data_IF_188448417439
#
_entry.id   IF_188448417439
#
_cell.length_a   1.000
_cell.length_b   1.000
_cell.length_c   1.000
_cell.angle_alpha   90.00
_cell.angle_beta   90.00
_cell.angle_gamma   90.00
#
_symmetry.space_group_name_H-M   'P 1'
#
loop_
_entity.id
_entity.type
_entity.pdbx_description
1 polymer ?
#
# COMPACT_ATOMS: atom_id res chain seq x y z
N UNK A 1 -3.20 -10.59 8.25
CA UNK A 1 -2.63 -11.32 6.88
C UNK A 1 -2.99 -12.96 7.24
N UNK A 2 -3.32 -13.46 6.03
CA UNK A 2 -4.01 -14.92 6.30
C UNK A 2 -2.35 -15.20 6.96
N UNK A 3 -2.65 -16.82 7.52
CA UNK A 3 -1.58 -17.94 8.00
C UNK A 3 -1.56 -18.40 6.88
N UNK A 4 -0.65 -17.87 5.75
CA UNK A 4 -0.44 -18.67 4.32
C UNK A 4 0.82 -19.12 4.51
N UNK A 5 0.77 -20.61 3.85
CA UNK A 5 2.13 -20.80 3.77
C UNK A 5 3.14 -20.18 3.20
N UNK A 6 4.53 -20.96 3.26
CA UNK A 6 5.54 -19.74 2.17
C UNK A 6 5.43 -19.60 0.60
N UNK A 7 4.57 -21.00 0.30
CA UNK A 7 4.03 -20.80 -0.93
C UNK A 7 3.02 -20.21 -1.45
N UNK A 8 2.09 -20.08 -0.36
CA UNK A 8 1.28 -18.95 -0.71
C UNK A 8 1.87 -17.54 -1.02
N UNK A 9 2.52 -17.22 0.14
CA UNK A 9 3.17 -15.88 0.39
C UNK A 9 4.19 -15.60 -1.30
N UNK A 10 5.19 -16.36 -1.43
CA UNK A 10 5.79 -16.60 -2.78
C UNK A 10 4.54 -16.41 -3.85
N UNK A 11 3.64 -16.79 -4.24
CA UNK A 11 3.08 -16.89 -4.82
C UNK A 11 2.13 -15.51 -5.38
N UNK A 12 1.50 -15.25 -3.65
CA UNK A 12 1.51 -13.63 -4.03
C UNK A 12 2.50 -12.89 -4.39
N UNK A 13 3.59 -12.96 -3.89
CA UNK A 13 4.40 -11.91 -4.65
C UNK A 13 4.91 -11.99 -6.36
N UNK A 14 4.88 -13.34 -6.58
CA UNK A 14 5.21 -13.60 -8.06
C UNK A 14 3.92 -12.31 -8.58
N UNK A 15 2.57 -13.10 -8.79
CA UNK A 15 1.46 -12.71 -9.06
C UNK A 15 1.33 -10.88 -9.04
N UNK A 16 1.70 -10.53 -7.51
CA UNK A 16 1.28 -9.10 -7.47
C UNK A 16 2.91 -8.50 -7.51
N UNK A 17 3.46 -8.51 -8.08
CA UNK A 17 4.99 -7.86 -8.81
C UNK A 17 4.59 -6.01 -8.40
N UNK A 18 3.88 -5.82 -8.66
CA UNK A 18 2.95 -4.12 -9.07
C UNK A 18 2.81 -3.80 -7.50
N UNK A 19 2.76 -4.72 -6.51
CA UNK A 19 2.27 -4.41 -4.93
C UNK A 19 3.45 -5.12 -4.09
N UNK A 20 4.72 -5.39 -4.79
CA UNK A 20 5.62 -5.42 -3.77
C UNK A 20 7.21 -4.41 -4.14
N UNK A 21 7.62 -4.11 -3.33
CA UNK A 21 8.96 -3.26 -3.85
C UNK A 21 10.16 -3.44 -3.32
N UNK A 22 11.07 -3.85 -3.50
CA UNK A 22 12.43 -3.90 -3.55
C UNK A 22 13.94 -3.54 -3.67
N UNK A 23 14.56 -3.09 -2.95
CA UNK A 23 15.88 -2.83 -3.32
C UNK A 23 17.12 -3.58 -3.09
N UNK A 24 18.10 -3.55 -3.83
CA UNK A 24 18.59 -4.60 -3.54
C UNK A 24 20.19 -3.99 -3.66
N UNK A 25 21.20 -4.96 -3.40
CA UNK A 25 22.72 -4.84 -3.28
C UNK A 25 23.24 -5.93 -3.14
N UNK A 26 24.18 -6.23 -4.18
CA UNK A 26 24.80 -7.16 -4.64
C UNK A 26 23.95 -8.66 -4.44
N UNK A 27 23.01 -8.48 -5.20
CA UNK A 27 21.90 -9.48 -5.29
C UNK A 27 21.30 -9.77 -4.43
N UNK A 28 21.63 -8.78 -3.34
CA UNK A 28 20.66 -9.32 -2.13
C UNK A 28 19.71 -8.28 -1.56
N UNK A 29 18.45 -8.34 -1.10
CA UNK A 29 16.88 -7.28 -0.79
C UNK A 29 17.79 -7.11 0.20
N UNK A 30 17.66 -5.23 0.42
CA UNK A 30 18.43 -4.98 1.40
C UNK A 30 16.99 -3.88 2.08
N UNK A 31 16.22 -3.66 1.44
CA UNK A 31 14.56 -2.99 1.68
C UNK A 31 13.89 -3.83 1.19
N UNK A 32 12.99 -3.66 1.58
CA UNK A 32 11.60 -4.55 0.66
C UNK A 32 10.00 -3.71 1.03
N UNK A 33 9.09 -3.52 0.55
CA UNK A 33 7.68 -3.15 1.28
C UNK A 33 6.98 -3.86 0.51
N UNK A 34 5.81 -4.25 1.14
CA UNK A 34 4.77 -4.92 0.78
C UNK A 34 3.55 -4.43 1.13
N UNK A 35 2.07 -4.70 0.33
CA UNK A 35 1.00 -4.50 0.82
C UNK A 35 -0.65 -4.98 0.11
N UNK A 36 -1.29 -5.18 1.14
CA UNK A 36 -2.42 -5.55 0.32
C UNK A 36 -3.73 -5.00 0.66
N UNK A 37 -4.45 -4.67 0.06
CA UNK A 37 -5.43 -3.93 -0.18
C UNK A 37 -6.93 -4.76 -0.74
N UNK A 38 -8.21 -3.98 -0.39
CA UNK A 38 -9.16 -5.09 -0.10
C UNK A 38 -10.17 -3.76 -0.75
N UNK A 39 -11.21 -4.57 -1.53
CA UNK A 39 -12.41 -3.81 -1.88
C UNK A 39 -13.67 -4.17 -1.14
N UNK A 40 -14.30 -3.11 -0.33
CA UNK A 40 -14.77 -3.35 0.68
C UNK A 40 -16.43 -2.75 0.50
N UNK A 41 -16.80 -2.50 -1.00
CA UNK A 41 -17.75 -2.23 -0.97
C UNK A 41 -18.03 -1.81 -2.88
N UNK A 42 -18.96 -2.10 -3.23
CA UNK A 42 -18.90 -1.58 -4.68
C UNK A 42 -19.24 0.01 -5.35
N UNK A 43 -19.27 0.88 -3.99
CA UNK A 43 -19.05 2.12 -4.70
C UNK A 43 -17.13 2.62 -4.71
N UNK A 44 -16.20 1.34 -4.30
CA UNK A 44 -15.10 1.51 -4.83
C UNK A 44 -14.57 1.92 -6.10
N UNK A 45 -13.79 2.71 -6.53
CA UNK A 45 -13.43 3.02 -7.47
C UNK A 45 -12.05 3.02 -7.76
N UNK A 46 -11.51 2.35 -8.84
CA UNK A 46 -9.84 1.87 -8.80
C UNK A 46 -9.30 3.16 -9.34
N UNK A 47 -10.31 3.92 -10.23
CA UNK A 47 -9.58 5.49 -10.95
C UNK A 47 -9.30 6.41 -9.85
N UNK A 48 -10.08 6.22 -8.98
CA UNK A 48 -9.45 7.05 -7.77
C UNK A 48 -8.43 6.92 -6.93
N UNK A 49 -8.31 5.82 -6.88
CA UNK A 49 -7.29 5.06 -6.06
C UNK A 49 -5.62 5.32 -6.68
N UNK A 50 -5.88 4.83 -8.20
CA UNK A 50 -4.98 5.60 -8.92
C UNK A 50 -4.40 6.82 -9.03
N UNK A 51 -5.39 7.51 -9.15
CA UNK A 51 -5.30 9.37 -8.86
C UNK A 51 -4.42 9.32 -7.79
N UNK A 52 -4.77 8.66 -6.80
CA UNK A 52 -4.25 9.16 -5.27
C UNK A 52 -3.21 9.04 -5.62
N UNK A 53 -2.22 7.73 -5.57
CA UNK A 53 -1.40 7.09 -5.72
C UNK A 53 -0.20 7.87 -6.67
N UNK A 54 -0.30 8.74 -7.82
CA UNK A 54 0.05 9.36 -8.37
C UNK A 54 0.61 10.70 -7.78
N UNK A 55 -0.18 10.79 -6.74
CA UNK A 55 0.43 12.18 -6.08
C UNK A 55 1.39 11.61 -4.87
N UNK A 56 1.71 10.73 -4.67
CA UNK A 56 2.92 10.29 -3.80
C UNK A 56 3.65 11.30 -3.91
N UNK A 57 4.56 11.95 -2.32
CA UNK A 57 5.04 12.76 -1.83
C UNK A 57 6.82 11.87 -2.31
N UNK A 58 7.89 13.26 -2.70
CA UNK A 58 9.13 12.48 -2.60
C UNK A 58 9.80 12.09 -1.22
N UNK A 59 9.22 13.05 -0.16
CA UNK A 59 9.35 12.81 0.78
C UNK A 59 8.80 11.71 1.96
N UNK A 60 7.90 11.36 1.56
CA UNK A 60 7.26 9.45 1.80
C UNK A 60 6.31 8.83 0.70
N UNK A 61 7.84 8.60 -0.27
CA UNK A 61 6.96 7.73 -1.40
C UNK A 61 6.84 6.38 -1.33
N UNK A 62 5.90 5.76 -0.08
CA UNK A 62 5.83 4.36 -0.19
C UNK A 62 4.57 3.80 -0.44
N UNK A 63 3.45 4.91 -0.70
CA UNK A 63 2.05 4.86 -1.06
C UNK A 63 1.80 5.84 -1.48
N UNK A 64 0.77 6.75 -1.05
CA UNK A 64 -0.23 7.85 -1.88
C UNK A 64 0.38 8.68 -0.55
N UNK A 65 -0.36 10.33 -0.99
CA UNK A 65 -0.18 11.42 -0.42
C UNK A 65 -0.98 10.92 1.07
N UNK A 66 -0.92 11.84 2.29
CA UNK A 66 -1.73 11.82 3.37
C UNK A 66 -3.15 11.57 3.19
N UNK A 67 -3.44 12.31 1.98
CA UNK A 67 -4.74 12.94 1.94
C UNK A 67 -4.99 13.42 0.52
N UNK A 68 -6.07 12.76 -0.14
CA UNK A 68 -6.62 13.36 -1.46
C UNK A 68 -8.21 13.15 -1.87
N UNK A 69 -8.90 14.07 -1.69
CA UNK A 69 -10.39 13.99 -2.25
C UNK A 69 -10.87 14.28 -3.79
N UNK A 70 -12.17 14.04 -4.22
CA UNK A 70 -11.85 14.03 -5.44
C UNK A 70 -14.06 13.78 -5.41
N UNK A 71 -14.38 15.02 -5.32
CA UNK A 71 -16.02 14.71 -5.44
C UNK A 71 -16.42 14.13 -4.15
N UNK A 72 -17.08 13.04 -3.79
CA UNK A 72 -17.42 12.79 -2.83
C UNK A 72 -16.26 11.40 -2.30
N UNK A 73 -15.25 10.80 -2.87
CA UNK A 73 -14.30 10.34 -2.40
C UNK A 73 -12.97 10.90 -1.58
N UNK A 74 -12.82 10.05 -0.94
CA UNK A 74 -11.78 10.84 0.00
C UNK A 74 -10.68 9.53 0.36
N UNK A 75 -9.49 9.70 0.18
CA UNK A 75 -8.09 8.89 0.43
C UNK A 75 -7.45 9.20 1.18
N UNK A 76 -7.29 8.41 2.41
CA UNK A 76 -6.31 8.87 3.65
C UNK A 76 -5.63 7.81 3.75
N UNK A 77 -3.46 7.91 3.87
CA UNK A 77 -2.88 7.23 4.28
C UNK A 77 -2.15 7.93 5.49
N UNK A 78 -2.07 7.03 6.77
CA UNK A 78 -1.59 6.99 7.84
C UNK A 78 -0.11 5.71 7.99
N UNK A 79 0.69 6.40 8.21
CA UNK A 79 1.98 5.89 8.51
C UNK A 79 2.89 5.93 9.81
N UNK A 80 3.06 4.85 10.23
CA UNK A 80 3.98 5.17 11.41
C UNK A 80 5.34 4.41 11.03
N UNK A 81 6.25 5.12 11.47
CA UNK A 81 8.28 4.39 11.42
C UNK A 81 8.62 5.41 10.34
N UNK A 82 9.46 5.07 9.17
CA UNK A 82 10.60 5.80 8.89
C UNK A 82 10.85 4.50 7.57
N UNK A 83 11.77 5.14 6.88
CA UNK A 83 12.20 4.32 6.26
C UNK A 83 12.36 2.88 6.08
N UNK A 84 13.52 3.22 7.63
CA UNK A 84 13.66 1.63 7.64
C UNK A 84 13.21 0.83 8.42
N UNK A 85 12.07 1.18 9.41
CA UNK A 85 10.87 0.38 9.51
C UNK A 85 9.77 0.99 9.30
N UNK A 86 8.58 0.24 8.66
CA UNK A 86 7.61 1.53 8.41
C UNK A 86 6.40 0.53 8.47
N UNK A 87 5.19 0.90 8.90
CA UNK A 87 3.75 0.54 8.54
C UNK A 87 2.86 1.41 8.26
N UNK A 88 1.65 1.36 7.64
CA UNK A 88 0.66 2.43 7.37
C UNK A 88 -0.51 1.29 6.93
N UNK A 89 -1.37 2.26 6.52
CA UNK A 89 -2.83 2.29 6.49
C UNK A 89 -3.03 2.92 5.64
N UNK A 90 -4.15 2.80 4.54
CA UNK A 90 -4.92 3.56 3.27
C UNK A 90 -6.07 2.87 3.77
N UNK A 91 -6.93 3.90 3.66
CA UNK A 91 -7.89 3.79 2.99
C UNK A 91 -9.17 5.13 2.50
N UNK A 92 -10.58 4.44 1.42
CA UNK A 92 -11.01 5.29 0.73
C UNK A 92 -12.26 5.09 1.41
N UNK A 93 -13.06 6.44 1.29
CA UNK A 93 -14.24 6.21 2.06
C UNK A 93 -15.07 7.14 0.61
N UNK A 94 -16.80 6.94 0.50
CA UNK A 94 -17.17 7.69 -0.53
C UNK A 94 -18.63 7.82 0.32
N UNK A 95 -18.54 9.46 0.16
CA UNK A 95 -20.09 9.82 1.13
C UNK A 95 -19.73 9.36 2.62
N UNK A 96 -18.33 9.25 3.65
CA UNK A 96 -18.57 8.56 4.63
C UNK A 96 -18.39 7.07 4.75
N UNK A 97 -18.94 6.39 3.88
CA UNK A 97 -18.84 4.86 4.22
C UNK A 97 -17.12 4.34 3.47
N UNK A 98 -16.70 3.42 4.54
CA UNK A 98 -15.43 3.00 4.00
C UNK A 98 -15.83 2.23 2.58
N UNK A 99 -14.96 2.13 1.50
CA UNK A 99 -15.17 1.25 0.42
C UNK A 99 -14.01 0.83 0.19
N UNK A 100 -12.52 0.99 0.96
CA UNK A 100 -10.92 -0.05 0.45
C UNK A 100 -10.56 0.73 1.34
N UNK A 101 -9.32 -0.59 1.74
CA UNK A 101 -8.72 -0.42 2.90
C UNK A 101 -7.43 -0.71 1.88
N UNK A 102 -6.11 -0.79 2.89
CA UNK A 102 -5.15 -1.46 2.27
C UNK A 102 -3.68 -1.50 3.49
N UNK A 103 -3.36 -2.48 4.03
CA UNK A 103 -2.52 -2.10 5.31
C UNK A 103 -0.86 -2.24 4.04
N UNK A 104 -0.21 -1.89 4.51
CA UNK A 104 1.62 -1.88 4.01
C UNK A 104 2.33 -2.09 5.15
N UNK A 105 3.38 -2.55 4.82
CA UNK A 105 4.33 -2.44 6.01
C UNK A 105 5.76 -2.82 5.33
N UNK A 106 7.23 -2.23 5.54
CA UNK A 106 8.62 -2.72 5.18
C UNK A 106 9.83 -2.01 6.13
N UNK A 107 10.60 -1.94 5.25
CA UNK A 107 11.77 -1.55 6.03
C UNK A 107 12.86 -2.57 5.52
N UNK A 108 14.10 -1.79 5.90
CA UNK A 108 15.46 -2.95 5.74
C UNK A 108 15.23 -4.04 6.04
N UNK A 109 16.19 -4.87 5.17
CA UNK A 109 15.99 -6.14 5.22
C UNK A 109 17.51 -6.65 5.95
N UNK A 110 17.35 -7.31 7.31
CA UNK A 110 18.64 -7.39 8.33
C UNK A 110 18.81 -8.92 8.33
#
# INVERSE_FOLDING_TARGET
>A
MLPVDKNDIFEFLVKAKKKTEALYSSGKIIWSMNYAGRKLDKDFEYGFLKEALLLVSSEKPFRGPDEYSKGDYKYICEMIGDFEWFRGYESITFKGKLVYECYYHGGMVR
#
